data_IF_882135380688
#
_entry.id   IF_882135380688
#
_cell.length_a   1.000
_cell.length_b   1.000
_cell.length_c   1.000
_cell.angle_alpha   90.00
_cell.angle_beta   90.00
_cell.angle_gamma   90.00
#
_symmetry.space_group_name_H-M   'P 1'
#
loop_
_entity.id
_entity.type
_entity.pdbx_description
1 polymer ?
#
# COMPACT_ATOMS: atom_id res chain seq x y z
N UNK A 1 43.76 16.90 -46.49
CA UNK A 1 43.09 16.15 -45.87
C UNK A 1 43.08 17.60 -44.12
N UNK A 2 42.15 18.24 -44.00
CA UNK A 2 42.43 19.19 -43.48
C UNK A 2 42.29 18.74 -41.86
N UNK A 3 43.68 18.98 -41.27
CA UNK A 3 43.71 18.93 -39.61
C UNK A 3 43.03 19.28 -38.47
N UNK A 4 42.57 18.61 -38.46
CA UNK A 4 41.45 18.63 -37.12
C UNK A 4 42.44 19.32 -36.32
N UNK A 5 41.83 20.67 -35.51
CA UNK A 5 42.64 21.22 -34.37
C UNK A 5 42.30 20.36 -33.08
N UNK A 6 43.47 20.17 -32.51
CA UNK A 6 43.77 19.62 -31.28
C UNK A 6 42.62 20.01 -29.98
N UNK A 7 42.30 21.25 -30.26
CA UNK A 7 41.07 22.00 -29.91
C UNK A 7 39.73 21.33 -29.71
N UNK A 8 39.67 21.41 -30.93
CA UNK A 8 38.32 21.34 -31.62
C UNK A 8 37.76 19.13 -31.04
N UNK A 9 38.83 18.73 -31.07
CA UNK A 9 38.87 17.26 -30.56
C UNK A 9 38.34 17.77 -29.15
N UNK A 10 39.61 18.08 -28.26
CA UNK A 10 39.18 18.01 -26.86
C UNK A 10 37.96 18.71 -26.49
N UNK A 11 37.47 19.79 -27.04
CA UNK A 11 35.53 20.12 -26.66
C UNK A 11 35.13 19.08 -27.03
N UNK A 12 34.85 18.13 -28.35
CA UNK A 12 34.01 16.77 -28.73
C UNK A 12 34.30 16.27 -27.38
N UNK A 13 35.18 15.98 -27.26
CA UNK A 13 35.63 14.49 -25.87
C UNK A 13 34.66 15.56 -25.01
N UNK A 14 34.66 16.71 -24.35
CA UNK A 14 34.43 17.12 -22.88
C UNK A 14 32.60 17.28 -23.32
N UNK A 15 32.47 17.55 -24.62
CA UNK A 15 30.71 17.32 -24.56
C UNK A 15 30.67 16.05 -24.65
N UNK A 16 30.94 14.71 -24.89
CA UNK A 16 30.51 13.47 -25.45
C UNK A 16 30.67 12.96 -23.96
N UNK A 17 31.81 13.33 -23.20
CA UNK A 17 32.07 12.93 -21.37
C UNK A 17 30.52 13.52 -20.89
N UNK A 18 30.35 15.05 -21.09
CA UNK A 18 29.14 15.45 -20.20
C UNK A 18 27.73 14.26 -20.59
N UNK A 19 27.66 14.18 -21.85
CA UNK A 19 26.76 13.04 -22.04
C UNK A 19 26.30 12.11 -21.69
N UNK A 20 27.77 11.35 -21.65
CA UNK A 20 28.11 10.01 -20.97
C UNK A 20 27.38 10.40 -19.30
N UNK A 21 28.20 11.07 -19.08
CA UNK A 21 27.47 11.24 -17.61
C UNK A 21 26.04 11.23 -17.39
N UNK A 22 25.64 12.23 -17.98
CA UNK A 22 23.98 12.50 -17.79
C UNK A 22 23.55 11.00 -18.21
N UNK A 23 23.97 10.38 -18.96
CA UNK A 23 23.10 8.79 -20.14
C UNK A 23 23.12 7.84 -18.52
N UNK A 24 24.47 7.81 -17.73
CA UNK A 24 24.95 6.82 -16.92
C UNK A 24 23.74 7.46 -15.42
N UNK A 25 23.97 8.61 -15.52
CA UNK A 25 23.30 8.76 -14.10
C UNK A 25 21.51 8.58 -14.44
N UNK A 26 21.05 8.95 -15.33
CA UNK A 26 19.63 8.51 -15.78
C UNK A 26 19.81 7.09 -15.66
N UNK A 27 20.56 5.75 -15.97
CA UNK A 27 20.29 4.29 -16.17
C UNK A 27 20.21 4.32 -14.72
N UNK A 28 21.10 4.94 -13.89
CA UNK A 28 21.38 4.37 -12.31
C UNK A 28 20.20 4.60 -11.51
N UNK A 29 19.69 6.02 -11.89
CA UNK A 29 18.06 5.84 -11.32
C UNK A 29 17.02 5.55 -11.60
N UNK A 30 17.32 4.81 -12.51
CA UNK A 30 16.11 4.27 -13.04
C UNK A 30 16.03 2.87 -12.17
N UNK A 31 17.91 2.48 -12.30
CA UNK A 31 17.56 1.06 -11.34
C UNK A 31 17.32 1.16 -10.47
N UNK A 32 17.68 2.36 -9.91
CA UNK A 32 17.77 2.48 -7.91
C UNK A 32 16.31 2.57 -7.68
N UNK A 33 15.44 2.92 -8.55
CA UNK A 33 14.03 3.41 -8.58
C UNK A 33 13.08 1.98 -9.14
N UNK A 34 13.77 0.77 -9.26
CA UNK A 34 13.42 -0.53 -9.75
C UNK A 34 14.09 -1.39 -8.31
N UNK A 35 14.95 -1.24 -7.85
CA UNK A 35 15.14 -1.60 -6.77
C UNK A 35 14.16 -1.11 -5.44
N UNK A 36 14.24 0.63 -5.33
CA UNK A 36 13.37 0.93 -4.47
C UNK A 36 11.75 -0.04 -4.27
N UNK A 37 10.79 0.24 -6.03
CA UNK A 37 9.77 -0.63 -5.84
C UNK A 37 9.96 -2.02 -5.53
N UNK A 38 11.21 -2.50 -5.79
CA UNK A 38 11.24 -4.49 -5.59
C UNK A 38 10.69 -4.17 -3.92
N UNK A 39 11.96 -3.54 -2.98
CA UNK A 39 12.19 -3.57 -1.79
C UNK A 39 10.89 -2.70 -1.07
N UNK A 40 10.59 -2.29 -1.75
CA UNK A 40 8.70 -1.91 -1.27
C UNK A 40 7.82 -3.40 -1.24
N UNK A 41 7.73 -3.72 -2.47
CA UNK A 41 7.06 -4.62 -2.67
C UNK A 41 7.01 -5.84 -1.39
N UNK A 42 8.52 -6.44 -1.45
CA UNK A 42 8.89 -7.35 -0.24
C UNK A 42 8.42 -6.64 0.84
N UNK A 43 8.60 -5.57 1.49
CA UNK A 43 8.26 -5.05 3.16
C UNK A 43 7.13 -4.97 2.98
N UNK A 44 5.98 -4.91 2.44
CA UNK A 44 4.46 -4.83 2.05
C UNK A 44 3.97 -6.64 2.27
N UNK A 45 4.96 -7.50 1.43
CA UNK A 45 4.02 -8.96 1.63
C UNK A 45 5.01 -8.77 3.11
N UNK A 46 6.30 -8.82 3.72
CA UNK A 46 6.12 -9.09 5.25
C UNK A 46 5.40 -8.75 6.27
N UNK A 47 4.94 -7.24 6.12
CA UNK A 47 3.61 -6.94 6.95
C UNK A 47 2.73 -7.76 6.95
N UNK A 48 2.18 -7.87 5.57
CA UNK A 48 1.22 -9.31 5.71
C UNK A 48 1.43 -10.32 5.80
N UNK A 49 2.30 -11.09 5.95
CA UNK A 49 3.19 -12.21 6.57
C UNK A 49 2.99 -12.25 8.02
N UNK A 50 3.12 -11.41 8.30
CA UNK A 50 3.43 -10.94 9.93
C UNK A 50 1.92 -11.20 10.63
N UNK A 51 0.77 -9.78 9.59
CA UNK A 51 -0.25 -10.14 10.18
C UNK A 51 -0.99 -11.38 10.00
N UNK A 52 -0.59 -12.30 9.24
CA UNK A 52 -0.93 -13.46 9.50
C UNK A 52 -0.55 -14.40 10.46
N UNK A 53 0.77 -14.43 10.44
CA UNK A 53 1.71 -15.10 11.36
C UNK A 53 0.99 -14.45 13.32
N UNK A 54 0.35 -13.58 13.48
CA UNK A 54 0.25 -12.93 14.33
C UNK A 54 -0.97 -13.66 15.23
N UNK A 55 -1.98 -13.99 14.05
CA UNK A 55 -2.97 -15.09 14.40
C UNK A 55 -2.82 -16.19 14.71
N UNK A 56 -1.57 -16.64 14.70
CA UNK A 56 -0.43 -18.07 15.07
C UNK A 56 -0.93 -18.29 16.86
N UNK A 57 -0.82 -17.23 17.75
CA UNK A 57 -0.84 -17.54 19.03
C UNK A 57 -2.41 -17.63 19.82
N UNK A 58 -3.16 -16.70 18.73
CA UNK A 58 -4.27 -17.42 19.63
C UNK A 58 -5.16 -18.69 18.94
N UNK A 59 -4.10 -18.79 18.05
CA UNK A 59 -4.72 -20.24 16.78
C UNK A 59 -6.19 -19.88 15.80
N UNK A 60 -6.23 -18.40 15.83
CA UNK A 60 -7.21 -17.98 14.53
C UNK A 60 -6.40 -18.42 13.26
N UNK A 61 -7.38 -19.02 12.67
CA UNK A 61 -6.78 -19.11 11.19
C UNK A 61 -7.35 -18.27 10.37
N UNK A 62 -6.23 -17.01 9.38
CA UNK A 62 -6.63 -16.24 8.44
C UNK A 62 -8.09 -16.11 8.00
N UNK A 63 -8.46 -17.93 7.32
CA UNK A 63 -9.64 -18.03 6.45
C UNK A 63 -10.57 -17.67 7.66
N UNK A 64 -10.91 -18.25 8.65
CA UNK A 64 -11.94 -17.94 10.03
C UNK A 64 -11.92 -16.31 10.35
N UNK A 65 -11.05 -15.42 10.24
CA UNK A 65 -10.82 -14.57 10.97
C UNK A 65 -11.69 -13.61 9.27
N UNK A 66 -11.38 -14.07 8.07
CA UNK A 66 -11.98 -13.03 6.69
C UNK A 66 -13.62 -13.85 7.00
N UNK A 67 -13.60 -14.62 6.89
CA UNK A 67 -15.40 -15.62 7.01
C UNK A 67 -15.66 -14.90 8.41
N UNK A 68 -15.46 -14.66 9.15
CA UNK A 68 -16.42 -13.83 10.95
C UNK A 68 -16.59 -12.23 10.38
N UNK A 69 -15.25 -11.34 9.58
CA UNK A 69 -15.74 -10.24 9.00
C UNK A 69 -16.78 -9.69 8.15
N UNK A 70 -16.71 -11.17 7.25
CA UNK A 70 -18.05 -11.08 6.34
C UNK A 70 -19.24 -11.56 6.81
N UNK A 71 -19.26 -11.51 8.31
CA UNK A 71 -20.67 -12.28 8.46
C UNK A 71 -20.53 -13.43 8.20
N UNK A 72 -20.01 -14.39 7.53
CA UNK A 72 -20.41 -15.92 7.19
C UNK A 72 -20.02 -16.69 8.37
N UNK A 73 -19.41 -16.60 9.68
CA UNK A 73 -18.74 -17.48 10.31
C UNK A 73 -18.91 -16.29 11.83
N UNK A 74 -19.72 -17.11 12.46
CA UNK A 74 -19.82 -16.57 14.03
C UNK A 74 -18.54 -15.80 14.64
N UNK A 75 -18.05 -14.78 15.48
CA UNK A 75 -17.44 -14.20 15.76
C UNK A 75 -17.33 -14.95 17.57
N UNK A 76 -16.33 -15.62 17.55
CA UNK A 76 -16.35 -16.09 19.16
C UNK A 76 -15.53 -15.07 19.93
N UNK A 77 -15.89 -14.89 21.42
CA UNK A 77 -15.20 -14.13 22.31
C UNK A 77 -13.53 -14.24 22.65
N UNK A 78 -13.56 -15.79 22.23
CA UNK A 78 -11.78 -15.82 22.50
C UNK A 78 -10.92 -15.11 21.33
N UNK A 79 -11.30 -14.56 20.55
CA UNK A 79 -10.55 -14.32 19.30
C UNK A 79 -11.10 -12.82 19.38
N UNK A 80 -11.95 -11.98 19.96
CA UNK A 80 -12.12 -10.69 19.92
C UNK A 80 -10.69 -10.01 20.12
N UNK A 81 -10.24 -9.50 20.65
CA UNK A 81 -8.74 -8.94 20.57
C UNK A 81 -7.93 -8.91 19.38
N UNK A 82 -7.96 -10.31 18.59
CA UNK A 82 -7.11 -10.90 17.19
C UNK A 82 -8.42 -9.90 16.29
N UNK A 83 -9.57 -9.86 15.88
CA UNK A 83 -10.19 -9.04 15.25
C UNK A 83 -10.57 -7.87 15.45
N UNK A 84 -10.31 -7.28 16.63
CA UNK A 84 -10.23 -5.93 16.84
C UNK A 84 -8.80 -5.30 16.34
N UNK A 85 -7.78 -5.59 16.82
CA UNK A 85 -6.25 -5.56 16.09
C UNK A 85 -6.17 -5.73 14.96
N UNK A 86 -6.82 -6.73 14.25
CA UNK A 86 -6.66 -6.85 12.80
C UNK A 86 -7.52 -6.07 11.79
N UNK A 87 -8.80 -5.37 12.58
CA UNK A 87 -9.42 -4.67 12.16
C UNK A 87 -8.71 -2.47 12.32
N UNK A 88 -7.76 -2.58 12.91
CA UNK A 88 -7.13 -1.25 13.56
C UNK A 88 -6.00 -1.50 12.18
N UNK A 89 -5.02 -2.35 12.38
CA UNK A 89 -4.42 -2.78 11.21
C UNK A 89 -4.58 -2.48 9.78
N UNK A 90 -5.78 -2.77 9.05
CA UNK A 90 -6.37 -2.61 7.97
C UNK A 90 -6.73 -1.27 7.94
N UNK A 91 -6.75 -0.66 8.75
CA UNK A 91 -6.94 0.94 8.57
C UNK A 91 -6.38 1.85 8.11
N UNK A 92 -5.05 1.21 8.75
CA UNK A 92 -3.53 2.15 8.72
C UNK A 92 -2.89 1.85 6.96
N UNK A 93 -3.26 0.03 6.84
CA UNK A 93 -3.01 -0.22 5.32
C UNK A 93 -3.41 0.40 4.63
N UNK A 94 -5.25 1.18 4.75
CA UNK A 94 -5.87 1.62 3.57
C UNK A 94 -5.72 2.83 3.57
N UNK A 95 -5.42 3.79 4.92
CA UNK A 95 -4.41 4.91 4.49
C UNK A 95 -3.15 5.35 4.18
N UNK A 96 -2.36 3.90 3.79
CA UNK A 96 -1.31 4.37 3.27
C UNK A 96 -1.47 3.86 1.90
N UNK A 97 -2.64 3.17 0.99
CA UNK A 97 -3.14 2.71 -0.07
C UNK A 97 -3.58 3.82 -0.87
N UNK A 98 -4.13 4.43 -0.11
CA UNK A 98 -4.69 5.90 -0.18
C UNK A 98 -3.81 7.13 -0.88
N UNK A 99 -2.79 6.91 -0.36
CA UNK A 99 -2.30 8.16 0.05
C UNK A 99 -1.35 7.82 -1.10
N UNK A 100 -1.12 6.23 -1.44
CA UNK A 100 -0.02 5.62 -2.63
C UNK A 100 -0.63 5.71 -4.12
N UNK A 101 -2.29 6.16 -4.28
CA UNK A 101 -3.06 6.06 -5.01
C UNK A 101 -3.12 7.33 -5.38
N UNK A 102 -3.70 8.27 -4.52
CA UNK A 102 -3.48 9.63 -4.76
C UNK A 102 -2.46 10.43 -5.42
N UNK A 103 -0.99 9.82 -4.94
CA UNK A 103 0.17 10.22 -5.73
C UNK A 103 0.62 9.49 -6.95
N UNK A 104 -0.52 9.05 -7.81
CA UNK A 104 -0.03 8.42 -8.58
C UNK A 104 0.90 6.58 -8.99
N UNK A 105 0.90 6.21 -7.63
CA UNK A 105 1.86 4.93 -7.33
C UNK A 105 0.92 4.03 -7.51
N UNK A 106 -0.61 3.71 -7.89
CA UNK A 106 -1.15 2.67 -7.80
C UNK A 106 -2.52 2.66 -8.40
N UNK A 107 -2.23 1.80 -9.34
CA UNK A 107 -3.20 1.62 -11.33
C UNK A 107 -4.28 1.51 -10.64
N UNK A 108 -5.64 2.49 -11.18
CA UNK A 108 -6.63 2.03 -11.39
C UNK A 108 -7.49 1.20 -10.44
N UNK A 109 -6.74 -0.13 -11.98
CA UNK A 109 -7.63 -1.67 -11.22
C UNK A 109 -7.63 -1.74 -9.44
N UNK A 110 -5.94 -1.70 -9.64
CA UNK A 110 -5.97 -2.17 -7.96
C UNK A 110 -6.21 -1.47 -7.13
N UNK A 111 -6.70 -0.07 -7.22
CA UNK A 111 -7.54 1.12 -6.32
C UNK A 111 -8.94 0.45 -6.09
N UNK A 112 -9.55 -0.39 -7.19
CA UNK A 112 -10.70 -0.35 -6.95
C UNK A 112 -10.64 -1.35 -6.35
N UNK A 113 -10.31 -2.53 -6.81
CA UNK A 113 -10.03 -3.93 -5.94
C UNK A 113 -10.00 -3.66 -4.05
N UNK A 114 -8.96 -2.81 -4.19
CA UNK A 114 -8.39 -2.11 -3.00
C UNK A 114 -10.12 -1.64 -1.91
N UNK A 115 -10.38 -0.78 -2.70
CA UNK A 115 -11.90 -0.15 -2.41
C UNK A 115 -13.17 -0.79 -1.89
N UNK A 116 -13.39 -2.08 -3.09
CA UNK A 116 -13.97 -3.24 -2.46
C UNK A 116 -13.50 -3.90 -1.29
N UNK A 117 -12.47 -4.10 -0.64
CA UNK A 117 -11.71 -4.64 0.40
C UNK A 117 -12.41 -3.68 1.49
N UNK A 118 -11.97 -2.28 1.21
CA UNK A 118 -12.51 -0.98 2.34
C UNK A 118 -13.94 -1.42 2.54
N UNK A 119 -15.04 -1.67 1.51
CA UNK A 119 -16.26 -1.51 2.01
C UNK A 119 -16.49 -3.10 2.74
N UNK A 120 -16.05 -3.91 2.33
CA UNK A 120 -16.05 -5.20 3.12
C UNK A 120 -15.83 -4.49 4.55
N UNK A 121 -14.54 -4.30 4.69
CA UNK A 121 -14.09 -3.93 5.73
C UNK A 121 -15.25 -2.97 7.16
N UNK A 122 -15.38 -1.87 6.16
CA UNK A 122 -16.48 -1.03 6.84
C UNK A 122 -18.13 -1.99 7.40
N UNK A 123 -17.86 -2.37 6.62
CA UNK A 123 -19.45 -3.25 6.68
C UNK A 123 -19.04 -4.28 7.54
N UNK A 124 -17.94 -4.49 8.07
CA UNK A 124 -17.63 -5.81 9.04
C UNK A 124 -18.41 -5.45 10.57
N UNK A 125 -19.04 -5.95 10.70
CA UNK A 125 -20.30 -4.97 11.82
C UNK A 125 -19.69 -5.28 13.12
N UNK A 126 -19.42 -6.93 13.49
CA UNK A 126 -18.50 -7.21 14.66
C UNK A 126 -17.37 -5.75 15.08
N UNK A 127 -16.40 -5.48 14.49
CA UNK A 127 -15.58 -4.47 14.73
C UNK A 127 -15.98 -3.32 13.88
N UNK A 128 -16.92 -2.64 14.39
CA UNK A 128 -17.63 -1.68 13.70
C UNK A 128 -17.60 -0.12 14.71
N UNK A 129 -16.86 -0.92 16.05
CA UNK A 129 -16.08 0.45 16.82
C UNK A 129 -14.88 0.93 16.26
N UNK A 130 -14.07 0.02 15.53
CA UNK A 130 -12.46 0.30 15.45
C UNK A 130 -12.91 1.49 14.27
N UNK A 131 -13.81 1.36 13.07
CA UNK A 131 -14.13 2.90 12.16
C UNK A 131 -14.15 4.09 13.11
N UNK A 132 -15.84 3.67 14.04
CA UNK A 132 -15.90 5.14 14.84
C UNK A 132 -14.17 6.44 15.20
N UNK A 133 -13.65 5.17 15.75
CA UNK A 133 -12.59 5.72 16.68
C UNK A 133 -11.64 5.94 15.42
N UNK A 134 -11.30 5.13 14.38
CA UNK A 134 -10.16 5.47 13.46
C UNK A 134 -10.54 6.88 12.48
N UNK A 135 -12.08 6.94 12.55
CA UNK A 135 -11.96 8.20 11.33
C UNK A 135 -11.77 9.57 11.94
N UNK A 136 -11.66 10.11 13.57
CA UNK A 136 -11.18 10.61 13.76
C UNK A 136 -9.72 10.60 13.72
N UNK A 137 -9.13 10.23 13.09
CA UNK A 137 -7.30 10.08 13.21
C UNK A 137 -7.04 9.67 11.73
N UNK A 138 -7.83 9.37 10.75
CA UNK A 138 -7.49 8.98 9.33
C UNK A 138 -7.04 10.20 8.41
N UNK A 139 -6.68 10.30 7.51
CA UNK A 139 -6.80 11.44 6.58
C UNK A 139 -8.43 12.11 6.10
N UNK A 140 -9.08 12.83 6.24
CA UNK A 140 -10.14 13.17 6.27
C UNK A 140 -10.82 12.84 4.59
N UNK A 141 -10.39 12.98 3.91
CA UNK A 141 -10.02 12.59 1.96
C UNK A 141 -10.71 10.65 2.19
N UNK A 142 -9.43 10.24 2.57
CA UNK A 142 -10.26 9.10 3.23
C UNK A 142 -11.26 8.35 3.93
N UNK A 143 -11.33 8.94 4.88
CA UNK A 143 -12.54 8.88 6.01
C UNK A 143 -14.17 9.53 4.93
N UNK A 144 -13.91 10.48 3.64
CA UNK A 144 -15.19 10.70 3.44
C UNK A 144 -15.24 9.73 2.24
N UNK A 145 -14.67 9.36 1.40
CA UNK A 145 -14.19 8.10 0.55
C UNK A 145 -15.08 6.84 1.28
N UNK A 146 -14.62 6.25 2.25
CA UNK A 146 -15.07 5.14 2.76
C UNK A 146 -16.46 5.67 3.58
N UNK A 147 -17.17 7.02 3.87
CA UNK A 147 -18.21 6.76 3.95
C UNK A 147 -19.50 7.13 2.85
N UNK A 148 -18.85 6.93 1.86
CA UNK A 148 -19.88 6.95 1.16
C UNK A 148 -20.14 5.19 0.63
N UNK A 149 -19.57 4.26 1.22
CA UNK A 149 -20.34 3.25 1.49
C UNK A 149 -20.82 3.12 1.75
N UNK A 150 -22.20 1.96 1.24
CA UNK A 150 -23.49 1.46 1.93
C UNK A 150 -23.47 1.11 3.11
N UNK A 151 -23.87 1.58 4.14
CA UNK A 151 -23.68 0.98 5.39
C UNK A 151 -25.12 -0.27 5.72
N UNK A 152 -23.95 -1.24 6.09
CA UNK A 152 -24.84 -2.80 5.96
C UNK A 152 -24.60 -3.02 7.82
N UNK A 153 -24.19 -1.86 8.76
CA UNK A 153 -24.52 -2.34 10.15
C UNK A 153 -25.31 -1.58 10.79
N UNK A 154 -26.13 -0.82 10.08
CA UNK A 154 -27.80 -0.09 10.15
C UNK A 154 -28.65 -0.87 10.88
N UNK A 155 -28.87 -1.82 11.46
CA UNK A 155 -30.06 -2.60 12.34
C UNK A 155 -29.88 -2.40 13.70
#
# INVERSE_FOLDING_TARGET
MRKIEIHDLIQLLGMVGIIGSLIFVGLEMRQSQRIALAAQQTERTNMFLNNVNSLAEPQLNYSTMQGQLAGQTPVTTDYEWAMVNSAHAFWWIAENDYTQYSLGLMGEEVWQAKLHVMSLQYNGCAVREVWEVRRNTLDARLVELVERFPDECTE
#
